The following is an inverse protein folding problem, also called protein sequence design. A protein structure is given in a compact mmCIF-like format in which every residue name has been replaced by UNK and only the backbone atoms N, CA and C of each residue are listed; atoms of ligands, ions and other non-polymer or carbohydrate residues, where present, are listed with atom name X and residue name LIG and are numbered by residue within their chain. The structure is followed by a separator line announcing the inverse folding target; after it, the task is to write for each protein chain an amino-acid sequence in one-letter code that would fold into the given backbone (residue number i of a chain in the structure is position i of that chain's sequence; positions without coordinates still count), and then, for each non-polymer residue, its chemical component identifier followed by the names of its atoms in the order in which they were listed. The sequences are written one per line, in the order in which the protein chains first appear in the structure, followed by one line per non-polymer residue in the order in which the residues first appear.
data_IF_471677316341
#
_entry.id   IF_471677316341
#
_cell.length_a   1.000
_cell.length_b   1.000
_cell.length_c   1.000
_cell.angle_alpha   90.00
_cell.angle_beta   90.00
_cell.angle_gamma   90.00
#
_symmetry.space_group_name_H-M   'P 1'
#
loop_
_entity.id
_entity.type
_entity.pdbx_description
1 polymer ?
#
# COMPACT_ATOMS: atom_id res chain seq x y z
N UNK A 1 -4.33 18.66 0.66
CA UNK A 1 -4.75 17.99 -0.81
C UNK A 1 -4.75 16.75 -0.12
N UNK A 2 -5.60 15.58 -0.37
CA UNK A 2 -5.21 14.29 -0.15
C UNK A 2 -5.50 13.65 -1.48
N UNK A 3 -4.63 12.70 -2.01
CA UNK A 3 -5.22 11.83 -3.18
C UNK A 3 -4.57 10.22 -3.33
N UNK A 4 -5.55 9.77 -3.62
CA UNK A 4 -5.00 8.58 -3.86
C UNK A 4 -4.17 8.06 -5.67
N UNK A 5 -3.28 7.88 -5.46
CA UNK A 5 -2.40 7.29 -6.85
C UNK A 5 -3.19 5.94 -7.47
N UNK A 6 -2.99 5.68 -8.00
CA UNK A 6 -3.58 4.39 -8.40
C UNK A 6 -2.52 3.61 -8.90
N UNK A 7 -2.52 2.47 -9.08
CA UNK A 7 -1.61 1.25 -9.31
C UNK A 7 -1.57 0.83 -10.91
N UNK A 8 -0.28 2.45 -11.02
CA UNK A 8 0.28 2.50 -11.88
C UNK A 8 1.59 2.92 -12.30
N UNK A 9 1.83 2.55 -13.49
CA UNK A 9 3.97 2.78 -13.43
C UNK A 9 3.60 4.75 -13.36
N UNK A 10 5.20 4.97 -13.07
CA UNK A 10 5.21 6.43 -12.99
C UNK A 10 6.63 6.83 -12.69
N UNK A 11 7.01 8.18 -13.27
CA UNK A 11 8.48 8.43 -13.47
C UNK A 11 8.22 10.11 -12.67
N UNK A 12 9.18 10.54 -11.75
CA UNK A 12 8.82 12.02 -11.39
C UNK A 12 10.22 12.64 -10.90
N UNK A 13 10.30 14.07 -11.28
CA UNK A 13 11.37 14.27 -10.36
C UNK A 13 11.05 15.47 -10.18
N UNK A 14 11.06 16.45 -9.21
CA UNK A 14 10.78 17.86 -8.50
C UNK A 14 11.60 17.99 -7.01
N UNK A 15 11.25 19.35 -7.00
CA UNK A 15 11.77 19.70 -5.50
C UNK A 15 10.96 20.03 -4.58
N UNK A 16 10.42 19.14 -3.20
CA UNK A 16 9.17 19.38 -2.72
C UNK A 16 8.65 20.56 -2.11
N UNK A 17 7.97 21.36 -2.51
CA UNK A 17 7.56 22.67 -2.61
C UNK A 17 6.78 22.60 -1.14
N UNK A 18 6.42 21.76 -0.68
CA UNK A 18 5.24 21.65 0.86
C UNK A 18 5.73 19.80 0.99
N UNK A 19 6.08 19.77 2.19
CA UNK A 19 6.39 18.27 2.58
C UNK A 19 4.72 17.77 2.19
N UNK A 20 5.25 16.21 2.33
CA UNK A 20 4.31 15.59 1.93
C UNK A 20 4.51 13.96 3.24
N UNK A 21 3.32 13.35 3.33
CA UNK A 21 2.84 12.42 3.57
C UNK A 21 2.84 11.30 2.34
N UNK A 22 3.33 10.20 2.73
CA UNK A 22 3.23 9.35 1.65
C UNK A 22 2.41 7.38 2.32
N UNK A 23 1.52 6.73 1.88
CA UNK A 23 1.28 5.54 2.21
C UNK A 23 1.02 4.69 1.41
N UNK A 24 1.67 3.91 1.02
CA UNK A 24 1.60 2.50 0.13
C UNK A 24 1.05 1.66 0.84
N UNK A 25 -0.26 1.24 -0.12
CA UNK A 25 -1.10 -0.04 0.24
C UNK A 25 -0.99 -1.06 -0.48
N UNK A 26 0.47 -1.31 -1.31
CA UNK A 26 0.68 -2.22 -2.35
C UNK A 26 2.35 -1.97 -2.34
N UNK A 27 3.17 -3.29 -2.59
CA UNK A 27 4.85 -3.52 -2.38
C UNK A 27 4.62 -2.74 -4.02
N UNK A 28 5.40 -1.71 -4.13
CA UNK A 28 6.10 -1.07 -5.18
C UNK A 28 7.31 -1.27 -5.23
N UNK A 29 7.89 -1.25 -6.81
CA UNK A 29 9.95 -1.25 -6.59
C UNK A 29 9.75 -0.37 -8.02
N UNK A 30 11.41 -0.15 -7.31
CA UNK A 30 11.57 0.93 -8.73
C UNK A 30 12.81 1.92 -8.24
N UNK A 31 13.17 2.88 -8.60
CA UNK A 31 14.44 3.69 -8.48
C UNK A 31 13.95 4.74 -7.74
N UNK A 32 14.75 5.45 -6.86
CA UNK A 32 14.61 6.61 -6.33
C UNK A 32 15.73 7.45 -6.17
N UNK A 33 16.07 8.76 -5.56
CA UNK A 33 17.16 9.52 -4.94
C UNK A 33 15.97 10.82 -3.93
N UNK A 34 15.76 10.72 -3.09
CA UNK A 34 14.99 11.36 -1.94
C UNK A 34 15.86 12.08 -1.06
N UNK A 35 16.51 13.44 -1.16
CA UNK A 35 17.44 14.30 -0.67
C UNK A 35 18.72 13.55 -0.82
N UNK A 36 19.14 13.61 -1.97
CA UNK A 36 20.18 12.93 -2.47
C UNK A 36 20.20 12.94 -4.14
N UNK A 37 21.85 12.40 -4.25
CA UNK A 37 21.85 12.53 -5.99
C UNK A 37 22.27 11.01 -6.05
N UNK A 38 22.50 10.20 -4.87
CA UNK A 38 22.04 8.94 -5.00
C UNK A 38 20.95 8.46 -5.67
N UNK A 39 21.04 7.78 -7.33
CA UNK A 39 19.85 7.20 -7.39
C UNK A 39 19.93 5.41 -6.96
N UNK A 40 19.16 4.59 -6.34
CA UNK A 40 19.29 3.84 -6.06
C UNK A 40 17.73 2.71 -5.71
N UNK A 41 17.75 1.14 -5.85
CA UNK A 41 16.70 0.32 -6.01
C UNK A 41 15.67 1.18 -4.08
N UNK A 42 14.75 0.47 -4.68
CA UNK A 42 13.78 0.76 -3.37
C UNK A 42 12.78 -0.39 -3.86
N UNK A 43 12.43 -0.82 -2.21
CA UNK A 43 11.39 -1.77 -2.32
C UNK A 43 10.04 -1.06 -1.03
N UNK A 44 8.86 -0.37 -1.18
CA UNK A 44 7.87 -0.17 -0.89
C UNK A 44 6.94 -1.30 -0.53
N UNK A 45 7.13 -1.15 0.76
CA UNK A 45 6.46 -2.43 1.53
C UNK A 45 4.91 -1.76 1.76
N UNK A 46 4.18 -3.33 1.35
CA UNK A 46 2.57 -2.92 2.07
C UNK A 46 2.19 -2.42 3.36
N UNK A 47 1.28 -1.37 3.22
CA UNK A 47 1.28 -0.46 5.01
C UNK A 47 2.62 0.40 5.29
N UNK A 48 3.55 0.56 4.38
CA UNK A 48 4.85 1.53 4.62
C UNK A 48 4.24 2.98 4.36
N UNK A 49 4.22 3.76 6.02
CA UNK A 49 4.27 4.96 5.96
C UNK A 49 5.54 5.65 5.59
N UNK A 50 5.66 6.69 4.51
CA UNK A 50 6.66 7.61 4.39
C UNK A 50 6.26 9.06 4.38
N UNK A 51 7.54 10.08 4.52
CA UNK A 51 7.51 11.32 4.52
C UNK A 51 8.76 12.22 3.91
N UNK A 52 8.17 12.77 2.62
CA UNK A 52 9.06 13.85 2.36
C UNK A 52 9.16 15.25 2.70
N UNK A 53 10.50 15.99 3.34
CA UNK A 53 10.09 17.40 3.95
C UNK A 53 9.90 18.27 2.60
N UNK A 54 9.59 19.71 3.01
CA UNK A 54 10.18 20.47 1.83
C UNK A 54 11.38 20.95 1.57
N UNK A 55 11.23 21.43 0.16
CA UNK A 55 12.74 21.44 0.06
C UNK A 55 13.30 20.26 -0.45
N UNK A 56 13.17 19.06 -0.25
CA UNK A 56 13.92 18.15 -0.86
C UNK A 56 13.70 17.50 -2.14
N UNK A 57 14.69 17.53 -3.09
CA UNK A 57 15.26 16.63 -4.42
C UNK A 57 14.48 15.16 -4.30
N UNK A 58 13.55 15.30 -5.28
CA UNK A 58 13.07 13.83 -5.70
C UNK A 58 13.15 13.37 -6.75
N UNK A 59 13.14 12.40 -6.87
CA UNK A 59 13.44 10.99 -8.17
C UNK A 59 13.04 9.85 -7.50
N UNK A 60 11.57 9.86 -8.36
CA UNK A 60 11.13 8.27 -8.16
C UNK A 60 10.65 8.20 -9.14
N UNK A 61 10.74 6.70 -9.75
CA UNK A 61 10.21 6.12 -11.01
C UNK A 61 10.06 4.73 -10.55
N UNK A 62 8.77 4.21 -10.89
CA UNK A 62 8.87 2.27 -10.63
C UNK A 62 7.24 2.15 -11.79
N UNK A 63 8.01 1.08 -12.87
CA UNK A 63 7.24 0.40 -13.83
C UNK A 63 6.06 0.22 -13.50
N UNK A 64 5.34 -0.38 -12.13
CA UNK A 64 4.08 -0.96 -12.24
C UNK A 64 3.38 -0.25 -11.31
N UNK A 65 4.09 0.41 -10.65
CA UNK A 65 3.56 1.04 -9.37
C UNK A 65 3.03 0.94 -8.02
N UNK A 66 2.20 0.75 -7.77
CA UNK A 66 0.89 0.59 -6.62
C UNK A 66 0.12 1.62 -5.89
N UNK A 67 -0.97 0.98 -5.34
CA UNK A 67 -1.92 2.34 -4.90
C UNK A 67 -1.07 2.87 -4.07
N UNK A 68 -1.29 4.49 -3.94
CA UNK A 68 -0.50 5.13 -2.67
C UNK A 68 -1.08 6.34 -2.37
N UNK A 69 -1.32 5.97 -1.13
CA UNK A 69 -1.95 7.45 -0.91
C UNK A 69 -0.91 8.96 -0.46
N UNK A 70 -1.45 9.98 -0.98
CA UNK A 70 -0.74 10.89 -1.16
C UNK A 70 -1.34 12.37 -0.22
N UNK A 71 0.00 12.73 0.66
CA UNK A 71 -0.99 14.15 1.61
C UNK A 71 -0.27 15.05 1.68
N UNK A 72 -0.76 16.50 1.37
CA UNK A 72 0.09 17.68 1.33
C UNK A 72 -0.74 18.26 2.39
N UNK A 73 -0.03 19.32 3.37
CA UNK A 73 -1.14 20.24 4.25
C UNK A 73 -0.61 21.65 3.29
N UNK A 74 -1.80 22.12 3.34
CA UNK A 74 -1.71 23.74 2.33
C UNK A 74 -2.03 24.59 3.66
N UNK A 75 -2.75 24.06 4.84
CA UNK A 75 -2.67 25.18 5.80
C UNK A 75 -1.38 25.83 6.38
N UNK A 76 -2.04 26.53 7.61
CA UNK A 76 -0.62 27.00 8.49
C UNK A 76 -0.41 26.36 9.08
N UNK A 77 -0.69 25.14 9.51
CA UNK A 77 0.17 23.86 9.93
C UNK A 77 0.82 23.30 9.23
N UNK A 78 2.34 23.29 9.18
CA UNK A 78 3.12 22.58 8.10
C UNK A 78 3.62 21.37 8.65
N UNK A 79 3.71 20.38 7.79
CA UNK A 79 3.95 18.89 8.57
C UNK A 79 5.59 19.43 9.15
N UNK A 80 5.56 18.84 10.23
CA UNK A 80 7.23 19.09 10.96
C UNK A 80 7.90 18.12 10.17
N UNK A 81 9.13 18.10 10.21
CA UNK A 81 9.96 16.80 10.20
C UNK A 81 11.16 17.23 9.25
N UNK A 82 12.71 17.20 9.44
CA UNK A 82 13.75 17.28 8.58
C UNK A 82 13.99 16.05 7.55
N UNK A 83 13.85 15.10 7.87
CA UNK A 83 14.46 13.66 7.24
C UNK A 83 12.95 12.82 6.91
N UNK A 84 13.62 12.84 5.49
CA UNK A 84 12.85 11.68 4.56
C UNK A 84 12.92 10.38 5.57
N UNK A 85 11.44 9.70 4.77
CA UNK A 85 11.77 7.98 5.75
C UNK A 85 10.88 7.54 4.57
N UNK A 86 11.27 6.11 4.48
CA UNK A 86 10.36 5.13 3.72
C UNK A 86 9.90 4.03 4.85
N UNK A 87 8.69 2.99 4.94
CA UNK A 87 8.77 1.95 4.99
C UNK A 87 8.64 1.62 6.47
N UNK A 88 8.02 2.90 7.14
CA UNK A 88 7.77 2.59 8.99
C UNK A 88 6.43 2.36 8.99
N UNK A 89 6.55 1.22 9.26
CA UNK A 89 4.79 0.57 9.85
C UNK A 89 4.40 1.11 10.88
N UNK A 90 3.48 1.58 11.05
CA UNK A 90 3.02 2.11 12.43
C UNK A 90 1.30 1.42 12.64
N UNK A 91 0.91 1.40 13.47
CA UNK A 91 -0.57 0.51 14.10
C UNK A 91 -1.26 1.82 13.68
N UNK A 92 -1.36 2.68 14.13
CA UNK A 92 -2.07 4.15 14.23
C UNK A 92 -2.38 4.38 12.71
N UNK A 93 -1.25 4.49 11.75
CA UNK A 93 -0.91 5.13 10.54
C UNK A 93 -2.19 4.44 9.79
N UNK A 94 -1.90 3.06 10.29
CA UNK A 94 -2.62 1.93 8.90
C UNK A 94 -4.30 2.58 8.90
N UNK A 95 -5.20 2.20 10.26
CA UNK A 95 -6.26 2.46 10.05
C UNK A 95 -6.57 3.62 9.74
N UNK A 96 -5.69 4.73 9.78
CA UNK A 96 -6.14 6.12 9.35
C UNK A 96 -5.99 6.15 7.72
N UNK A 97 -4.90 5.42 7.18
CA UNK A 97 -4.47 5.13 5.30
C UNK A 97 -5.68 4.58 4.78
N UNK A 98 -6.32 3.46 5.57
CA UNK A 98 -7.53 2.64 5.07
C UNK A 98 -8.76 3.36 5.00
N UNK A 99 -9.10 4.40 6.08
CA UNK A 99 -10.37 4.79 6.12
C UNK A 99 -9.99 5.78 4.83
N UNK A 100 -9.03 6.58 4.90
CA UNK A 100 -8.78 8.00 3.68
C UNK A 100 -9.14 7.21 2.87
N UNK A 101 -8.75 6.27 1.96
CA UNK A 101 -8.63 5.52 1.17
C UNK A 101 -10.27 4.74 0.72
N UNK A 102 -10.89 4.41 1.58
CA UNK A 102 -12.08 3.81 1.78
C UNK A 102 -13.23 5.21 1.24
N UNK A 103 -12.67 6.30 2.07
CA UNK A 103 -13.58 7.33 1.77
C UNK A 103 -13.44 8.08 -0.02
N UNK A 104 -11.88 8.09 -0.37
CA UNK A 104 -11.74 8.48 -1.65
C UNK A 104 -12.33 7.85 -2.81
N UNK A 105 -12.53 6.17 -2.43
CA UNK A 105 -12.95 5.55 -3.09
C UNK A 105 -14.36 5.46 -3.51
N UNK A 106 -15.13 5.77 -2.17
CA UNK A 106 -16.70 6.04 -2.52
C UNK A 106 -17.04 7.75 -2.43
N UNK A 107 -16.16 8.23 -2.61
CA UNK A 107 -16.59 10.03 -3.09
C UNK A 107 -17.95 10.82 -2.08
N UNK A 108 -17.27 10.00 -0.99
CA UNK A 108 -18.31 10.66 0.20
C UNK A 108 -17.63 11.97 0.78
N UNK A 109 -18.55 13.26 1.03
CA UNK A 109 -18.88 14.10 1.06
C UNK A 109 -18.84 14.12 2.98
N UNK A 110 -19.24 13.54 3.55
CA UNK A 110 -19.18 13.81 5.27
C UNK A 110 -17.73 12.60 5.82
N UNK A 111 -16.84 12.99 5.31
CA UNK A 111 -15.95 11.80 5.96
C UNK A 111 -15.08 13.17 6.54
N UNK A 112 -14.52 12.94 8.37
CA UNK A 112 -13.30 13.59 8.34
C UNK A 112 -12.45 13.84 8.48
N UNK A 113 -12.10 14.50 7.28
CA UNK A 113 -10.71 14.46 6.30
C UNK A 113 -9.76 15.28 7.22
N UNK A 114 -9.87 16.34 8.08
CA UNK A 114 -9.01 17.43 8.82
C UNK A 114 -8.51 16.40 9.84
N UNK A 115 -9.32 15.33 11.04
CA UNK A 115 -9.19 15.20 11.80
C UNK A 115 -8.31 13.38 11.48
N UNK A 116 -8.60 13.39 10.11
CA UNK A 116 -7.42 11.93 9.57
C UNK A 116 -6.29 12.32 9.24
N UNK A 117 -6.47 13.54 8.49
CA UNK A 117 -4.73 14.53 8.18
C UNK A 117 -4.14 14.62 9.40
N UNK A 118 -4.26 15.52 10.16
CA UNK A 118 -3.79 15.83 11.65
C UNK A 118 -3.37 14.63 12.05
N UNK A 119 -4.10 13.67 12.75
CA UNK A 119 -3.96 12.17 13.50
C UNK A 119 -2.82 11.94 12.64
N UNK A 120 -2.87 11.67 11.27
CA UNK A 120 -2.03 10.83 10.75
C UNK A 120 -0.01 11.99 10.23
N UNK A 121 -0.51 12.78 10.56
CA UNK A 121 0.69 14.10 10.86
C UNK A 121 1.44 14.21 11.68
N UNK A 122 0.55 13.72 12.69
CA UNK A 122 1.45 13.70 14.31
C UNK A 122 1.87 12.38 14.31
N UNK A 123 1.80 10.74 13.51
CA UNK A 123 2.27 9.73 13.55
C UNK A 123 3.65 10.45 12.58
N UNK A 124 3.55 11.03 11.77
CA UNK A 124 5.17 11.53 11.18
C UNK A 124 6.00 12.35 11.94
N UNK A 125 5.21 13.24 12.88
CA UNK A 125 6.16 14.00 14.13
C UNK A 125 6.57 13.03 15.16
N UNK A 126 6.18 12.31 15.36
CA UNK A 126 6.56 11.21 16.76
C UNK A 126 7.95 10.43 15.79
N UNK A 127 8.95 11.24 16.40
CA UNK A 127 10.50 10.62 16.39
C UNK A 127 10.40 9.22 17.07
N UNK A 128 9.57 8.47 17.71
CA UNK A 128 10.03 7.46 18.61
C UNK A 128 10.75 6.59 17.75
N UNK A 129 11.64 6.02 18.47
CA UNK A 129 12.88 5.28 17.78
C UNK A 129 12.06 3.79 17.15
N UNK A 130 11.06 3.59 16.13
CA UNK A 130 11.07 2.60 15.57
C UNK A 130 11.61 1.69 14.67
N UNK A 131 12.67 2.09 14.45
CA UNK A 131 13.92 1.72 13.64
C UNK A 131 14.47 1.21 14.28
N UNK A 132 14.73 0.19 14.95
CA UNK A 132 15.25 -1.10 15.25
C UNK A 132 14.16 -2.51 14.20
N UNK A 133 15.03 -3.13 13.28
CA UNK A 133 14.38 -4.42 12.32
C UNK A 133 14.54 -5.04 13.11
N UNK A 134 13.29 -5.59 13.95
CA UNK A 134 13.14 -6.41 15.37
C UNK A 134 12.91 -7.70 14.33
N UNK A 135 14.21 -8.61 15.09
CA UNK A 135 14.84 -9.80 14.61
C UNK A 135 13.46 -10.32 14.39
N UNK A 136 14.33 -11.12 13.19
CA UNK A 136 12.98 -12.04 12.21
C UNK A 136 12.38 -11.21 11.47
N UNK A 137 12.81 -10.23 10.81
CA UNK A 137 11.92 -9.11 9.73
C UNK A 137 12.25 -10.46 7.96
N UNK A 138 11.02 -10.17 7.41
CA UNK A 138 11.48 -10.22 5.94
C UNK A 138 12.14 -8.94 5.14
N UNK A 139 13.05 -9.18 5.04
CA UNK A 139 13.88 -8.21 4.06
C UNK A 139 13.30 -8.19 2.57
N UNK A 140 14.00 -7.23 1.80
CA UNK A 140 13.46 -6.29 0.70
C UNK A 140 13.33 -7.67 -0.29
N UNK A 141 14.63 -8.56 -0.29
CA UNK A 141 14.68 -9.80 -1.56
C UNK A 141 13.90 -10.38 -1.17
N UNK A 142 13.35 -10.99 0.13
CA UNK A 142 12.37 -12.38 0.64
C UNK A 142 11.03 -11.75 0.10
N UNK A 143 10.49 -10.66 0.41
CA UNK A 143 9.19 -9.90 0.18
C UNK A 143 9.25 -10.02 -1.59
N UNK A 144 10.18 -9.09 -2.52
CA UNK A 144 10.00 -9.16 -3.85
C UNK A 144 9.85 -10.94 -4.19
N UNK A 145 10.01 -11.98 -3.53
CA UNK A 145 10.19 -13.52 -4.28
C UNK A 145 8.53 -13.72 -3.70
N UNK A 146 8.69 -13.30 -2.25
CA UNK A 146 7.25 -13.35 -1.76
C UNK A 146 6.02 -13.20 -3.25
N UNK A 147 6.12 -11.32 -3.63
CA UNK A 147 5.16 -10.68 -4.00
C UNK A 147 5.25 -11.40 -5.70
N UNK A 148 6.30 -12.15 -5.99
CA UNK A 148 6.69 -13.03 -7.60
C UNK A 148 5.61 -14.48 -6.93
N UNK A 149 6.13 -15.19 -6.15
CA UNK A 149 5.24 -16.36 -6.39
C UNK A 149 4.00 -16.09 -5.81
N UNK A 150 3.46 -14.94 -4.99
CA UNK A 150 1.57 -14.72 -4.81
C UNK A 150 0.84 -14.66 -6.03
N UNK A 151 1.52 -13.52 -6.86
CA UNK A 151 1.29 -13.41 -8.45
C UNK A 151 0.98 -14.92 -9.39
N UNK A 152 1.93 -15.58 -9.53
CA UNK A 152 2.15 -16.91 -10.20
C UNK A 152 1.42 -18.03 -9.79
N UNK A 153 0.83 -17.73 -8.50
CA UNK A 153 -0.31 -18.64 -8.17
C UNK A 153 -2.01 -17.84 -7.25
N UNK A 154 -1.77 -17.03 -7.90
CA UNK A 154 -2.52 -16.09 -7.38
C UNK A 154 -4.01 -16.45 -7.38
N UNK A 155 -4.63 -17.29 -8.84
CA UNK A 155 -5.66 -17.98 -8.90
C UNK A 155 -6.30 -19.11 -8.61
N UNK A 156 -5.03 -19.72 -7.59
CA UNK A 156 -5.18 -21.34 -6.85
C UNK A 156 -5.19 -21.12 -5.48
N UNK A 157 -5.36 -22.34 -5.01
CA UNK A 157 -5.53 -22.34 -3.84
C UNK A 157 -4.34 -22.38 -2.94
N UNK A 158 -3.87 -21.00 -2.84
CA UNK A 158 -2.41 -20.47 -2.47
C UNK A 158 -2.47 -19.72 -0.99
N UNK A 159 -1.76 -21.32 -0.27
CA UNK A 159 -1.96 -20.24 1.75
C UNK A 159 -0.33 -20.43 2.30
N UNK A 160 -0.97 -20.07 3.56
CA UNK A 160 0.49 -19.61 4.43
C UNK A 160 1.71 -20.61 4.08
N UNK A 161 1.03 -21.64 4.67
CA UNK A 161 1.90 -22.95 4.57
C UNK A 161 3.01 -23.23 3.02
N UNK A 162 2.67 -22.98 1.90
CA UNK A 162 2.91 -22.64 0.64
C UNK A 162 4.10 -21.46 0.95
N UNK A 163 3.30 -20.68 1.18
CA UNK A 163 4.12 -18.95 1.14
C UNK A 163 5.40 -18.85 2.04
N UNK A 164 5.06 -19.86 3.26
CA UNK A 164 6.03 -19.76 4.49
C UNK A 164 7.39 -21.05 3.67
N UNK A 165 7.04 -22.29 3.62
CA UNK A 165 8.24 -22.82 2.75
C UNK A 165 8.89 -22.67 1.33
N UNK A 166 8.06 -21.68 0.81
CA UNK A 166 8.77 -21.30 -0.37
C UNK A 166 10.03 -20.15 -0.06
N UNK A 167 9.74 -19.51 1.16
CA UNK A 167 10.96 -19.41 1.66
C UNK A 167 12.13 -19.56 2.74
N UNK A 168 11.87 -21.03 2.76
CA UNK A 168 12.40 -21.97 3.41
C UNK A 168 12.26 -21.44 5.04
N UNK A 169 11.04 -21.15 5.54
CA UNK A 169 10.73 -20.89 7.18
C UNK A 169 9.42 -21.92 7.54
N UNK A 170 9.77 -21.74 8.78
CA UNK A 170 8.40 -22.56 9.62
C UNK A 170 7.19 -21.66 9.58
N UNK A 171 6.33 -21.98 9.11
CA UNK A 171 4.72 -21.21 9.02
C UNK A 171 4.57 -20.63 10.24
N UNK A 172 4.82 -20.77 11.72
CA UNK A 172 5.03 -20.07 12.64
C UNK A 172 6.19 -18.83 12.68
N UNK A 173 7.22 -18.92 12.55
CA UNK A 173 8.09 -17.79 12.21
C UNK A 173 7.40 -17.00 11.03
N UNK A 174 7.12 -17.22 9.51
CA UNK A 174 6.99 -17.04 9.08
C UNK A 174 5.64 -15.78 9.15
N UNK A 175 4.99 -16.47 9.82
CA UNK A 175 3.51 -15.10 10.35
C UNK A 175 4.15 -14.23 11.00
N UNK A 176 5.06 -14.15 11.89
CA UNK A 176 5.30 -13.46 13.19
C UNK A 176 6.30 -12.55 12.10
N UNK A 177 7.01 -13.22 11.46
CA UNK A 177 8.08 -12.25 10.50
C UNK A 177 7.51 -11.19 9.32
N UNK A 178 6.26 -11.62 8.93
CA UNK A 178 5.57 -11.16 8.08
C UNK A 178 5.12 -10.26 8.66
N UNK A 179 4.29 -10.31 9.64
CA UNK A 179 3.31 -9.06 10.52
C UNK A 179 4.44 -7.94 10.42
N UNK A 180 5.35 -8.59 11.60
CA UNK A 180 6.55 -7.62 11.88
C UNK A 180 7.05 -6.52 10.78
N UNK A 181 6.69 -7.13 9.37
CA UNK A 181 7.34 -6.61 8.54
C UNK A 181 6.44 -5.90 7.78
N UNK A 182 5.04 -6.34 7.56
CA UNK A 182 4.14 -5.64 6.67
C UNK A 182 2.78 -4.48 7.90
N UNK A 183 2.54 -4.73 8.89
CA UNK A 183 2.01 -4.64 10.12
C UNK A 183 0.77 -5.87 9.67
N UNK A 184 0.51 -6.61 8.66
CA UNK A 184 -0.59 -7.61 8.43
C UNK A 184 -0.19 -8.89 8.48
N UNK A 185 -0.96 -9.87 8.44
CA UNK A 185 -1.22 -11.45 8.22
C UNK A 185 -1.04 -11.89 6.78
N UNK A 186 0.08 -12.77 6.64
CA UNK A 186 -0.12 -13.24 5.14
C UNK A 186 -1.17 -13.60 4.50
N UNK A 187 -2.36 -14.15 4.72
CA UNK A 187 -3.33 -14.52 4.79
C UNK A 187 -4.16 -13.11 4.32
N UNK A 188 -4.27 -11.77 5.14
CA UNK A 188 -4.80 -10.58 4.85
C UNK A 188 -3.82 -10.22 3.88
N UNK A 189 -3.00 -10.14 3.08
CA UNK A 189 -1.88 -9.56 2.45
C UNK A 189 -2.16 -10.32 1.15
N UNK A 190 -2.35 -11.70 1.05
CA UNK A 190 -2.93 -12.38 -0.17
C UNK A 190 -4.27 -11.90 -0.52
N UNK A 191 -5.23 -12.01 0.24
CA UNK A 191 -6.85 -11.28 0.07
C UNK A 191 -6.80 -9.40 -0.65
N UNK A 192 -5.79 -8.81 0.17
CA UNK A 192 -5.29 -7.51 -0.54
C UNK A 192 -4.83 -7.86 -2.05
N UNK A 193 -4.14 -8.86 -2.15
CA UNK A 193 -3.57 -8.73 -3.80
C UNK A 193 -4.26 -9.27 -4.80
N UNK A 194 -5.42 -9.83 -4.28
CA UNK A 194 -6.25 -10.31 -5.05
C UNK A 194 -7.43 -9.70 -5.28
N UNK A 195 -7.93 -8.45 -4.48
CA UNK A 195 -8.49 -7.49 -4.17
C UNK A 195 -7.91 -6.59 -5.36
N UNK A 196 -6.77 -6.02 -5.63
CA UNK A 196 -5.94 -5.56 -6.57
C UNK A 196 -5.73 -5.85 -7.56
N UNK A 197 -5.48 -7.41 -8.16
CA UNK A 197 -5.76 -7.82 -9.47
C UNK A 197 -7.34 -7.94 -9.86
N UNK A 198 -7.97 -7.88 -9.43
CA UNK A 198 -9.54 -7.81 -9.14
C UNK A 198 -10.00 -6.31 -9.89
N UNK A 199 -9.18 -5.65 -9.17
CA UNK A 199 -9.52 -3.88 -9.59
C UNK A 199 -8.73 -3.40 -11.06
N UNK A 200 -7.79 -3.91 -10.85
CA UNK A 200 -6.90 -4.18 -12.54
C UNK A 200 -7.91 -4.78 -13.40
N UNK A 201 -8.13 -5.72 -13.56
CA UNK A 201 -9.24 -6.60 -14.59
C UNK A 201 -10.29 -5.89 -14.62
N UNK A 202 -10.96 -5.16 -13.44
CA UNK A 202 -12.29 -4.55 -13.58
C UNK A 202 -11.93 -3.51 -14.51
N UNK A 203 -11.02 -2.43 -14.70
CA UNK A 203 -10.42 -1.17 -15.13
C UNK A 203 -9.97 -1.66 -16.80
N UNK A 204 -9.33 -2.49 -16.84
CA UNK A 204 -8.30 -3.09 -18.03
C UNK A 204 -9.41 -3.79 -18.76
N UNK A 205 -10.47 -4.45 -18.58
CA UNK A 205 -11.07 -5.31 -19.47
C UNK A 205 -12.86 -5.08 -18.98
N UNK A 206 -13.57 -5.46 -20.07
CA UNK A 206 -15.10 -5.64 -20.34
C UNK A 206 -14.97 -7.11 -19.74
N UNK A 207 -14.37 -7.69 -19.01
CA UNK A 207 -14.76 -9.00 -18.42
C UNK A 207 -16.20 -9.10 -17.34
N UNK A 208 -17.02 -9.61 -17.24
CA UNK A 208 -18.26 -9.49 -16.34
C UNK A 208 -17.17 -10.21 -14.74
N UNK A 209 -18.01 -9.65 -13.72
CA UNK A 209 -17.04 -9.90 -11.95
C UNK A 209 -17.70 -11.26 -12.11
N UNK A 210 -18.45 -12.17 -12.32
CA UNK A 210 -18.30 -13.58 -12.15
C UNK A 210 -17.34 -14.47 -13.34
N UNK A 211 -16.70 -13.58 -14.04
CA UNK A 211 -15.43 -14.34 -14.45
C UNK A 211 -13.99 -13.44 -13.56
N UNK A 212 -14.40 -12.26 -13.45
CA UNK A 212 -12.80 -11.85 -12.34
C UNK A 212 -12.67 -12.65 -11.36
N UNK A 213 -14.09 -13.05 -10.69
CA UNK A 213 -13.40 -13.32 -9.48
C UNK A 213 -12.67 -14.60 -9.09
N UNK A 214 -12.93 -15.76 -10.13
CA UNK A 214 -12.10 -17.07 -10.05
C UNK A 214 -10.87 -16.64 -10.60
N UNK A 215 -10.57 -15.66 -11.93
CA UNK A 215 -9.09 -15.34 -11.98
C UNK A 215 -8.23 -14.54 -11.37
N UNK A 216 -8.98 -14.42 -9.96
CA UNK A 216 -8.28 -13.18 -8.83
C UNK A 216 -8.44 -14.24 -7.39
N UNK A 217 -8.66 -15.79 -7.62
CA UNK A 217 -8.70 -16.64 -6.75
C UNK A 217 -9.49 -16.37 -5.71
N UNK A 218 -10.77 -15.91 -6.07
CA UNK A 218 -12.09 -16.12 -5.18
C UNK A 218 -12.75 -17.26 -5.52
N UNK A 219 -13.33 -17.78 -4.85
CA UNK A 219 -14.59 -18.73 -4.78
C UNK A 219 -15.69 -18.42 -5.30
N UNK A 220 -16.18 -16.99 -5.16
CA UNK A 220 -17.34 -16.60 -5.93
C UNK A 220 -17.00 -15.27 -5.95
N UNK A 221 -18.08 -15.05 -6.89
CA UNK A 221 -18.41 -12.98 -7.14
C UNK A 221 -18.67 -12.59 -5.72
N UNK A 222 -19.74 -13.46 -4.93
CA UNK A 222 -19.85 -13.07 -3.45
C UNK A 222 -18.70 -12.65 -2.82
N UNK A 223 -18.26 -13.91 -2.80
CA UNK A 223 -16.89 -13.91 -1.61
C UNK A 223 -16.23 -12.84 -2.08
N UNK A 224 -15.66 -12.08 -3.51
CA UNK A 224 -15.20 -11.13 -3.61
C UNK A 224 -15.50 -9.66 -3.54
N UNK A 225 -17.03 -10.02 -3.65
CA UNK A 225 -17.68 -8.64 -3.07
C UNK A 225 -18.01 -8.12 -1.47
N UNK A 226 -17.56 -9.37 -0.89
CA UNK A 226 -17.21 -9.56 0.93
C UNK A 226 -15.91 -8.83 0.72
N UNK A 227 -14.60 -9.31 0.33
CA UNK A 227 -13.84 -8.97 0.54
C UNK A 227 -13.02 -7.36 -0.08
N UNK A 228 -14.08 -6.83 -1.20
CA UNK A 228 -14.35 -5.83 -1.41
C UNK A 228 -14.75 -4.55 -0.44
N UNK A 229 -15.90 -5.07 0.12
CA UNK A 229 -16.44 -4.00 1.29
C UNK A 229 -15.70 -4.17 2.36
N UNK A 230 -14.84 -4.83 2.73
CA UNK A 230 -14.61 -4.88 4.11
C UNK A 230 -12.80 -3.89 3.22
N UNK A 231 -12.28 -4.17 2.30
CA UNK A 231 -11.15 -3.70 2.35
C UNK A 231 -11.20 -2.04 1.61
N UNK A 232 -12.37 -1.80 0.53
CA UNK A 232 -12.57 -0.84 0.09
C UNK A 232 -13.71 0.04 0.71
N UNK A 233 -14.42 -0.62 1.31
CA UNK A 233 -15.70 0.36 1.62
C UNK A 233 -16.67 0.14 0.37
N UNK A 234 -16.53 -0.26 -0.27
CA UNK A 234 -17.17 -0.41 -1.76
C UNK A 234 -17.67 -1.50 -2.57
N UNK A 235 -18.82 -1.59 -3.08
CA UNK A 235 -18.54 -3.20 -3.75
C UNK A 235 -17.66 -2.85 -5.32
N UNK A 236 -17.60 -3.60 -5.97
CA UNK A 236 -17.08 -4.11 -7.27
C UNK A 236 -18.17 -3.06 -8.38
N UNK A 237 -19.20 -3.81 -8.58
CA UNK A 237 -19.58 -3.28 -9.04
C UNK A 237 -20.29 -1.69 -9.19
N UNK A 238 -20.08 -1.33 -7.93
CA UNK A 238 -20.36 -0.05 -7.54
C UNK A 238 -18.90 1.01 -7.76
N UNK A 239 -18.07 0.18 -7.53
CA UNK A 239 -16.44 0.77 -7.82
C UNK A 239 -16.70 0.99 -9.11
N UNK A 240 -16.86 -0.01 -10.52
CA UNK A 240 -16.93 -0.13 -11.98
C UNK A 240 -17.94 1.44 -12.49
N UNK A 241 -19.14 1.21 -11.87
CA UNK A 241 -19.42 2.66 -12.39
C UNK A 241 -19.15 3.58 -12.37
N UNK A 242 -18.31 3.85 -11.17
CA UNK A 242 -17.30 5.09 -11.33
C UNK A 242 -16.38 5.75 -12.27
N UNK A 243 -16.36 4.75 -13.02
CA UNK A 243 -15.17 4.78 -14.76
C UNK A 243 -15.75 5.00 -15.28
N UNK A 244 -17.38 5.24 -15.71
CA UNK A 244 -18.34 5.20 -16.74
C UNK A 244 -18.13 6.91 -17.11
#
# INVERSE_FOLDING_TARGET
MIELLPAAGYATRYVAAQAAIGFAFESQRGLHAIGSDRVQPFDALPNGLAFVPAGCDVLSESPTGGEYLRLLRTDELALTGDQAFNNRIDAQAIPLAMKMRAALLQSSPADDWEGWALALAERVADRSPHDTPLQGSINGSRMRRLDEFIDAGIDGPLGVHAMADMLGLSEGYFIRAFKNTTGKSPHSYLIDRRVAKARTLMRDSNARLAEIAPACGFSSQAHMATAFRLRLGTSPAKLRSQWG
#
